data_IF_765095598635
#
_entry.id   IF_765095598635
#
_cell.length_a   1.000
_cell.length_b   1.000
_cell.length_c   1.000
_cell.angle_alpha   90.00
_cell.angle_beta   90.00
_cell.angle_gamma   90.00
#
_symmetry.space_group_name_H-M   'P 1'
#
loop_
_entity.id
_entity.type
_entity.pdbx_description
1 polymer ?
#
# COMPACT_ATOMS: atom_id res chain seq x y z
N UNK A 1 32.09 -14.72 -17.53
CA UNK A 1 30.49 -14.11 -17.76
C UNK A 1 29.64 -15.13 -16.99
N UNK A 2 29.20 -14.78 -16.18
CA UNK A 2 28.51 -16.23 -14.86
C UNK A 2 27.10 -16.03 -15.47
N UNK A 3 26.74 -17.43 -15.14
CA UNK A 3 25.22 -17.94 -16.07
C UNK A 3 24.49 -18.71 -14.91
N UNK A 4 23.21 -18.17 -15.00
CA UNK A 4 22.14 -18.55 -13.89
C UNK A 4 20.69 -18.69 -14.89
N UNK A 5 19.86 -19.92 -14.09
CA UNK A 5 18.74 -20.09 -15.04
C UNK A 5 17.53 -19.07 -14.66
N UNK A 6 17.67 -18.22 -13.40
CA UNK A 6 17.57 -17.25 -13.39
C UNK A 6 18.18 -15.99 -12.83
N UNK A 7 18.07 -14.69 -13.44
CA UNK A 7 18.42 -13.41 -12.96
C UNK A 7 17.35 -12.46 -12.45
N UNK A 8 17.18 -12.11 -11.48
CA UNK A 8 15.98 -11.10 -10.72
C UNK A 8 16.91 -9.91 -10.76
N UNK A 9 16.03 -8.87 -11.09
CA UNK A 9 16.50 -7.53 -10.80
C UNK A 9 15.62 -6.99 -9.67
N UNK A 10 16.07 -6.62 -8.50
CA UNK A 10 15.16 -5.62 -7.59
C UNK A 10 15.11 -6.74 -6.57
N UNK A 11 15.37 -6.67 -5.14
CA UNK A 11 15.20 -7.52 -4.01
C UNK A 11 13.93 -7.12 -3.38
N UNK A 12 13.18 -6.16 -3.69
CA UNK A 12 11.83 -5.72 -3.09
C UNK A 12 10.92 -7.29 -2.77
N UNK A 13 9.55 -7.10 -2.36
CA UNK A 13 8.73 -8.61 -2.42
C UNK A 13 8.50 -9.05 -3.56
N UNK A 14 8.28 -8.52 -4.54
CA UNK A 14 8.19 -9.74 -5.65
C UNK A 14 9.61 -10.23 -6.17
N UNK A 15 10.89 -9.18 -5.57
CA UNK A 15 11.76 -10.02 -6.56
C UNK A 15 12.42 -11.12 -5.46
N UNK A 16 12.43 -10.85 -4.35
CA UNK A 16 12.68 -11.69 -3.06
C UNK A 16 11.78 -12.98 -3.87
N UNK A 17 10.66 -12.95 -3.49
CA UNK A 17 9.48 -13.96 -3.52
C UNK A 17 9.58 -14.77 -4.54
N UNK A 18 10.09 -14.09 -5.86
CA UNK A 18 10.41 -14.75 -7.09
C UNK A 18 11.84 -15.33 -7.19
N UNK A 19 12.93 -14.81 -6.79
CA UNK A 19 13.83 -15.63 -6.39
C UNK A 19 13.76 -16.66 -5.59
N UNK A 20 13.27 -16.76 -4.49
CA UNK A 20 12.87 -17.36 -3.45
C UNK A 20 12.08 -18.88 -4.09
N UNK A 21 10.47 -18.43 -5.22
CA UNK A 21 10.59 -19.48 -6.06
C UNK A 21 10.93 -20.36 -6.77
N UNK A 22 11.96 -20.23 -7.51
CA UNK A 22 12.70 -20.79 -8.11
C UNK A 22 13.88 -20.97 -8.03
N UNK A 23 14.71 -20.78 -7.08
CA UNK A 23 15.55 -21.25 -6.47
C UNK A 23 15.17 -22.57 -5.20
N UNK A 24 13.52 -22.74 -4.66
CA UNK A 24 12.97 -24.01 -4.10
C UNK A 24 12.88 -24.97 -5.17
N UNK A 25 12.77 -24.45 -6.47
CA UNK A 25 12.30 -25.55 -7.50
C UNK A 25 13.82 -25.81 -8.06
N UNK A 26 14.79 -25.72 -7.66
CA UNK A 26 16.41 -26.14 -7.64
C UNK A 26 17.18 -25.39 -9.05
N UNK A 27 16.96 -24.29 -8.87
CA UNK A 27 17.17 -23.02 -10.14
C UNK A 27 18.34 -22.23 -9.69
N UNK A 28 19.66 -22.28 -10.20
CA UNK A 28 20.12 -21.43 -10.11
C UNK A 28 20.22 -20.17 -10.18
N UNK A 29 19.86 -18.91 -9.16
CA UNK A 29 19.50 -17.38 -9.12
C UNK A 29 20.67 -16.78 -8.55
N UNK A 30 20.47 -15.37 -9.60
CA UNK A 30 20.93 -14.30 -9.13
C UNK A 30 20.21 -12.93 -8.76
N UNK A 31 20.30 -12.33 -7.92
CA UNK A 31 19.18 -11.28 -7.11
C UNK A 31 20.09 -9.88 -6.92
N UNK A 32 20.24 -9.06 -8.01
CA UNK A 32 20.59 -7.70 -8.27
C UNK A 32 20.04 -6.69 -7.63
N UNK A 33 20.62 -6.17 -7.05
CA UNK A 33 20.11 -4.76 -5.94
C UNK A 33 21.17 -3.78 -6.00
N UNK A 34 20.35 -3.09 -6.04
CA UNK A 34 21.16 -1.44 -6.38
C UNK A 34 21.35 -0.69 -5.64
N UNK A 35 20.38 -1.08 -4.16
CA UNK A 35 20.36 -0.20 -3.03
C UNK A 35 21.24 -0.56 -2.00
N UNK A 36 21.51 -0.21 -0.87
CA UNK A 36 22.83 -1.01 -0.14
C UNK A 36 21.69 -1.92 1.34
N UNK A 37 20.75 -1.95 1.27
CA UNK A 37 20.05 -3.09 1.19
C UNK A 37 18.97 -3.14 0.96
N UNK A 38 18.45 -5.13 1.30
CA UNK A 38 17.44 -5.86 0.94
C UNK A 38 16.46 -5.76 0.75
N UNK A 39 15.24 -5.78 0.00
CA UNK A 39 13.45 -5.79 1.25
C UNK A 39 12.92 -4.76 -0.18
N UNK A 40 13.76 -3.70 -0.85
CA UNK A 40 13.17 -2.95 -1.87
C UNK A 40 12.38 -1.58 -1.14
N UNK A 41 11.55 -0.88 -1.74
CA UNK A 41 10.47 0.18 -0.74
C UNK A 41 9.54 -0.51 -0.29
N UNK A 42 8.94 -1.47 0.14
CA UNK A 42 8.25 -2.54 1.03
C UNK A 42 8.76 -2.52 2.45
N UNK A 43 10.05 -2.53 2.17
CA UNK A 43 10.65 -3.14 4.19
C UNK A 43 11.52 -1.32 4.00
N UNK A 44 11.88 -0.39 3.49
CA UNK A 44 13.31 0.47 3.84
C UNK A 44 12.38 1.84 3.29
N UNK A 45 11.50 2.05 2.52
CA UNK A 45 10.38 3.28 2.41
C UNK A 45 9.50 3.31 2.28
N UNK A 46 8.36 2.47 1.90
CA UNK A 46 6.84 2.34 1.93
C UNK A 46 6.28 1.81 3.04
N UNK A 47 5.50 0.62 2.30
CA UNK A 47 4.96 -0.13 3.83
C UNK A 47 5.17 -0.40 4.79
N UNK A 48 6.35 -0.85 5.32
CA UNK A 48 6.61 -1.33 6.74
C UNK A 48 6.95 0.28 7.29
N UNK A 49 7.89 0.79 6.97
CA UNK A 49 8.16 2.20 7.69
C UNK A 49 6.95 2.97 7.59
N UNK A 50 6.05 3.23 6.96
CA UNK A 50 4.75 4.00 7.44
C UNK A 50 3.89 3.61 8.21
N UNK A 51 2.89 2.08 8.41
CA UNK A 51 2.77 1.21 9.09
C UNK A 51 3.52 1.45 10.49
N UNK A 52 4.70 1.67 10.79
CA UNK A 52 5.40 1.65 12.01
C UNK A 52 5.11 3.09 12.82
N UNK A 53 5.21 4.05 11.70
CA UNK A 53 5.40 4.81 12.05
C UNK A 53 3.86 5.62 12.56
N UNK A 54 2.68 4.68 12.20
CA UNK A 54 1.25 5.04 12.51
C UNK A 54 1.52 4.56 13.84
N UNK A 55 1.54 3.07 14.41
CA UNK A 55 1.50 2.60 15.54
C UNK A 55 2.30 3.56 16.31
N UNK A 56 3.10 4.77 16.28
CA UNK A 56 4.24 5.18 17.01
C UNK A 56 3.53 6.44 17.15
N UNK A 57 2.68 7.08 16.30
CA UNK A 57 1.99 8.43 16.78
C UNK A 57 0.42 7.80 17.37
N UNK A 58 0.42 6.47 17.19
CA UNK A 58 -0.96 6.05 18.01
C UNK A 58 -0.69 5.75 19.33
N UNK A 59 0.71 5.55 19.66
CA UNK A 59 1.19 5.36 21.37
C UNK A 59 1.59 6.48 21.59
N UNK A 60 2.50 7.58 20.68
CA UNK A 60 2.78 8.87 21.54
C UNK A 60 1.34 9.79 21.48
N UNK A 61 0.59 9.80 21.12
CA UNK A 61 -0.62 10.58 21.33
C UNK A 61 -1.59 10.46 21.93
N UNK A 62 -1.77 9.17 22.27
CA UNK A 62 -2.89 8.46 23.44
C UNK A 62 -4.21 8.11 22.73
N UNK A 63 -4.25 8.56 21.29
CA UNK A 63 -5.95 9.28 20.70
C UNK A 63 -6.83 7.99 20.78
N UNK A 64 -6.29 6.72 20.87
CA UNK A 64 -7.73 5.60 21.15
C UNK A 64 -7.92 5.53 22.78
N UNK A 65 -7.37 6.34 23.44
CA UNK A 65 -7.06 6.15 24.79
C UNK A 65 -7.88 7.50 25.68
N UNK A 66 -7.50 8.37 24.69
CA UNK A 66 -8.10 9.86 25.50
C UNK A 66 -9.84 9.64 25.76
N UNK A 67 -9.89 9.93 26.98
CA UNK A 67 -11.12 9.87 27.97
C UNK A 67 -11.92 8.66 28.15
N UNK A 68 -11.07 7.54 27.79
CA UNK A 68 -11.72 6.28 27.78
C UNK A 68 -11.71 5.87 28.85
N UNK A 69 -10.53 5.98 29.87
CA UNK A 69 -10.44 5.70 31.37
C UNK A 69 -10.98 6.46 32.73
N UNK A 70 -10.77 7.72 32.00
CA UNK A 70 -11.30 9.04 32.98
C UNK A 70 -10.06 9.42 33.72
N UNK A 71 -8.78 9.19 32.50
CA UNK A 71 -7.76 10.01 32.63
C UNK A 71 -7.02 10.31 31.38
N UNK A 72 -6.85 11.78 31.63
CA UNK A 72 -6.06 12.26 30.11
C UNK A 72 -4.25 11.98 30.04
N UNK A 73 -4.59 10.97 29.16
CA UNK A 73 -2.99 10.68 28.96
C UNK A 73 -2.86 11.29 27.83
N UNK A 74 -1.84 12.48 28.30
CA UNK A 74 -0.91 13.38 27.16
C UNK A 74 0.80 12.72 27.27
N UNK A 75 0.94 11.99 26.61
CA UNK A 75 2.62 12.03 26.37
C UNK A 75 3.43 13.26 25.71
N UNK A 76 4.49 12.83 26.00
CA UNK A 76 5.82 14.02 25.47
C UNK A 76 5.35 15.08 24.94
N UNK A 77 4.83 16.05 25.22
CA UNK A 77 4.35 17.41 24.52
C UNK A 77 5.98 17.98 23.66
N UNK A 78 6.90 17.78 24.08
CA UNK A 78 8.17 17.71 23.02
C UNK A 78 8.80 16.19 22.55
N UNK A 79 8.36 15.55 21.64
CA UNK A 79 8.71 14.29 21.14
C UNK A 79 9.29 14.88 20.05
N UNK A 80 10.82 14.42 19.82
CA UNK A 80 11.36 14.50 18.76
C UNK A 80 11.43 13.81 17.68
N UNK A 81 11.88 14.20 16.52
CA UNK A 81 12.17 13.28 15.52
C UNK A 81 12.59 11.55 15.83
N UNK A 82 13.44 12.05 16.10
CA UNK A 82 14.67 10.32 16.59
C UNK A 82 13.72 9.10 17.40
N UNK A 83 13.21 10.48 18.58
CA UNK A 83 12.13 9.25 19.85
C UNK A 83 11.26 8.79 18.74
N UNK A 84 10.13 9.67 18.18
CA UNK A 84 9.16 9.31 16.56
C UNK A 84 9.73 8.03 15.79
N UNK A 85 10.91 8.40 15.21
CA UNK A 85 11.30 7.22 13.96
C UNK A 85 12.21 6.06 14.88
N UNK A 86 12.39 6.39 16.15
CA UNK A 86 13.05 5.05 16.75
C UNK A 86 12.37 3.53 16.67
N UNK A 87 11.47 3.40 16.37
CA UNK A 87 10.72 1.74 16.26
C UNK A 87 10.66 1.57 14.69
N UNK A 88 10.46 2.55 14.39
CA UNK A 88 10.52 2.26 12.74
C UNK A 88 12.28 1.85 12.28
N UNK A 89 12.69 2.37 12.66
CA UNK A 89 14.35 2.21 12.19
C UNK A 89 15.02 1.01 12.44
N UNK A 90 14.23 0.47 13.99
CA UNK A 90 14.51 -0.84 14.48
C UNK A 90 13.92 -2.06 13.82
N UNK A 91 12.47 -1.79 13.40
CA UNK A 91 11.81 -2.95 12.61
C UNK A 91 11.77 -3.24 11.29
N UNK A 92 12.33 -1.90 10.47
CA UNK A 92 13.16 -1.60 9.15
C UNK A 92 14.38 -2.99 9.04
N UNK A 93 15.70 -2.35 10.15
CA UNK A 93 16.67 -3.26 10.44
C UNK A 93 16.40 -4.52 10.45
N UNK A 94 15.71 -4.88 11.63
CA UNK A 94 15.00 -6.21 11.49
C UNK A 94 14.44 -7.31 10.57
N UNK A 95 13.78 -6.68 9.38
CA UNK A 95 13.16 -7.24 8.40
C UNK A 95 14.30 -7.09 7.19
N UNK A 96 15.07 -5.85 7.46
CA UNK A 96 16.05 -6.67 6.50
C UNK A 96 16.89 -8.07 6.75
N UNK A 97 17.15 -7.94 7.84
CA UNK A 97 18.13 -9.25 8.36
C UNK A 97 17.22 -10.58 8.11
N UNK A 98 16.33 -10.12 7.96
CA UNK A 98 14.80 -11.53 7.66
C UNK A 98 15.04 -11.61 6.19
N UNK A 99 15.09 -10.68 5.35
CA UNK A 99 14.84 -10.87 3.73
C UNK A 99 16.38 -11.74 3.60
N UNK A 100 17.22 -10.75 4.39
CA UNK A 100 18.37 -11.19 4.32
C UNK A 100 19.17 -12.61 4.08
N UNK A 101 18.61 -12.98 5.30
CA UNK A 101 18.13 -14.62 5.64
C UNK A 101 17.82 -15.77 4.84
N UNK A 102 16.43 -14.96 4.55
CA UNK A 102 16.02 -15.71 3.02
C UNK A 102 16.25 -15.80 2.25
N UNK A 103 16.79 -15.08 1.49
CA UNK A 103 17.89 -15.34 0.57
C UNK A 103 19.66 -16.05 0.32
N UNK A 104 19.64 -15.88 1.50
CA UNK A 104 21.04 -16.74 2.18
C UNK A 104 20.21 -18.41 2.23
N UNK A 105 19.23 -18.62 3.03
CA UNK A 105 18.60 -19.80 2.72
C UNK A 105 18.51 -20.48 1.54
N UNK A 106 18.13 -19.82 0.35
CA UNK A 106 17.81 -20.33 -0.43
C UNK A 106 18.90 -19.85 -1.64
N UNK A 107 20.24 -20.13 -1.20
CA UNK A 107 21.43 -19.91 -1.57
C UNK A 107 21.46 -18.98 -2.96
N UNK A 108 20.45 -18.27 -3.18
CA UNK A 108 20.43 -17.21 -4.16
C UNK A 108 21.37 -16.25 -3.99
N UNK A 109 22.29 -15.28 -5.19
CA UNK A 109 23.54 -15.25 -5.42
C UNK A 109 23.17 -13.22 -4.92
N UNK A 110 23.59 -13.28 -3.76
CA UNK A 110 22.55 -11.63 -3.93
C UNK A 110 24.52 -10.74 -4.79
N UNK A 111 24.06 -9.76 -6.26
CA UNK A 111 24.50 -9.14 -6.46
C UNK A 111 24.54 -7.75 -6.35
N UNK A 112 25.32 -6.88 -6.18
CA UNK A 112 24.87 -5.23 -5.44
C UNK A 112 25.64 -4.66 -6.78
N UNK A 113 24.55 -4.01 -7.06
CA UNK A 113 25.15 -2.81 -8.18
C UNK A 113 23.76 -2.42 -8.62
N UNK A 114 23.42 -1.30 -10.20
CA UNK A 114 22.40 -1.36 -11.04
C UNK A 114 22.62 -1.87 -12.08
N UNK A 115 21.63 -2.80 -12.53
CA UNK A 115 21.70 -3.58 -13.76
C UNK A 115 21.24 -3.27 -14.81
N UNK A 116 21.34 -3.22 -16.09
CA UNK A 116 20.96 -2.76 -17.19
C UNK A 116 21.42 -3.25 -18.82
N UNK A 117 19.94 -3.80 -19.23
CA UNK A 117 20.39 -4.96 -19.94
C UNK A 117 20.88 -4.54 -21.36
N UNK A 118 22.08 -5.42 -21.74
CA UNK A 118 23.23 -5.87 -23.04
C UNK A 118 22.35 -6.09 -24.29
N UNK A 119 21.75 -6.88 -24.13
CA UNK A 119 21.19 -8.07 -24.85
C UNK A 119 19.86 -8.66 -23.70
N UNK A 120 18.60 -9.24 -24.62
CA UNK A 120 17.80 -10.02 -23.96
C UNK A 120 18.19 -11.04 -22.60
N UNK A 121 19.34 -11.68 -23.02
CA UNK A 121 19.92 -12.42 -22.06
C UNK A 121 20.93 -12.03 -20.83
N UNK A 122 21.56 -10.46 -21.50
CA UNK A 122 22.83 -10.28 -20.89
C UNK A 122 22.59 -8.97 -19.93
N UNK A 123 22.70 -8.85 -18.74
CA UNK A 123 22.58 -7.87 -17.93
C UNK A 123 24.06 -7.52 -17.38
N UNK A 124 24.00 -6.11 -17.56
CA UNK A 124 25.48 -5.59 -16.93
C UNK A 124 24.92 -5.06 -15.64
N UNK A 125 25.81 -5.29 -14.63
CA UNK A 125 25.78 -4.79 -13.40
C UNK A 125 26.92 -3.89 -13.07
N UNK A 126 26.80 -2.78 -12.94
CA UNK A 126 27.59 -1.50 -12.47
C UNK A 126 27.71 -1.74 -11.27
N UNK A 127 28.97 -1.51 -10.68
CA UNK A 127 28.85 -1.95 -9.00
C UNK A 127 29.11 -0.61 -8.25
N UNK A 128 28.54 -0.25 -7.26
CA UNK A 128 28.94 0.87 -6.41
C UNK A 128 30.76 0.96 -6.19
N UNK A 129 30.71 2.48 -5.88
CA UNK A 129 32.29 2.53 -5.45
C UNK A 129 33.29 2.37 -6.81
N UNK A 130 33.35 1.67 -7.88
CA UNK A 130 33.71 2.34 -9.40
C UNK A 130 34.50 0.98 -9.45
N UNK A 131 34.14 -0.34 -8.31
CA UNK A 131 34.49 -1.63 -9.17
C UNK A 131 34.37 -2.39 -10.42
N UNK A 132 34.89 -3.51 -10.65
CA UNK A 132 34.75 -3.62 -12.19
C UNK A 132 33.08 -4.24 -12.21
N UNK A 133 32.29 -4.27 -13.51
CA UNK A 133 31.51 -4.30 -13.79
C UNK A 133 31.37 -5.48 -14.13
N UNK A 134 29.95 -6.17 -13.37
CA UNK A 134 29.59 -8.24 -13.74
C UNK A 134 28.89 -7.79 -14.98
N UNK A 135 28.93 -8.87 -15.94
CA UNK A 135 28.08 -9.44 -16.51
C UNK A 135 27.66 -10.51 -16.29
N UNK A 136 25.89 -10.62 -16.38
CA UNK A 136 25.41 -11.78 -15.78
C UNK A 136 24.48 -12.12 -17.31
N UNK A 137 24.43 -13.83 -17.52
CA UNK A 137 23.78 -14.14 -18.31
C UNK A 137 22.59 -15.05 -17.86
N UNK A 138 20.99 -14.87 -17.84
CA UNK A 138 20.41 -15.47 -17.45
C UNK A 138 19.73 -16.37 -18.62
N UNK A 139 18.71 -17.02 -18.46
CA UNK A 139 18.14 -18.34 -19.27
C UNK A 139 16.75 -17.03 -19.15
N UNK A 140 16.40 -16.83 -17.91
CA UNK A 140 14.92 -16.50 -17.48
C UNK A 140 15.29 -14.93 -16.98
N UNK A 141 14.25 -13.98 -17.03
CA UNK A 141 15.00 -12.72 -16.36
C UNK A 141 13.49 -12.25 -15.50
N UNK A 142 13.37 -11.53 -14.48
CA UNK A 142 12.41 -11.23 -13.79
C UNK A 142 12.62 -9.87 -13.26
N UNK A 143 12.06 -8.62 -14.18
CA UNK A 143 12.39 -7.11 -13.53
C UNK A 143 10.95 -6.93 -12.10
N UNK A 144 11.76 -7.03 -11.57
CA UNK A 144 11.34 -6.17 -9.87
C UNK A 144 11.62 -5.44 -9.21
N UNK A 145 11.64 -4.02 -9.74
CA UNK A 145 12.54 -3.01 -9.41
C UNK A 145 11.67 -2.08 -8.98
N UNK A 146 10.01 -2.40 -9.14
CA UNK A 146 9.51 -1.56 -8.12
C UNK A 146 9.12 -0.27 -8.86
N UNK A 147 8.38 0.75 -8.31
CA UNK A 147 8.09 1.90 -8.52
C UNK A 147 8.88 2.75 -7.79
N UNK A 148 9.09 3.97 -7.97
CA UNK A 148 10.12 5.52 -7.24
C UNK A 148 8.60 6.61 -7.35
N UNK A 149 8.59 7.81 -6.46
CA UNK A 149 7.66 8.70 -6.45
C UNK A 149 7.82 9.40 -7.19
N UNK A 150 6.62 10.12 -7.90
CA UNK A 150 6.38 10.99 -9.03
C UNK A 150 7.09 12.31 -8.90
N UNK A 151 8.35 12.38 -8.74
CA UNK A 151 9.08 14.04 -9.09
C UNK A 151 8.60 14.64 -9.54
N UNK A 152 7.78 15.43 -10.48
CA UNK A 152 7.45 16.47 -10.76
C UNK A 152 8.89 17.73 -10.88
N UNK A 153 9.59 17.98 -12.51
CA UNK A 153 10.50 19.09 -12.07
C UNK A 153 9.80 20.45 -11.72
N UNK A 154 8.74 20.76 -11.49
CA UNK A 154 8.28 22.18 -11.31
C UNK A 154 8.19 22.24 -9.40
N UNK A 155 8.23 20.52 -8.88
CA UNK A 155 8.38 20.94 -7.08
C UNK A 155 9.44 20.93 -6.81
N UNK A 156 10.39 22.00 -5.84
CA UNK A 156 11.97 22.35 -5.11
C UNK A 156 12.15 21.51 -4.37
N UNK A 157 12.60 19.94 -4.85
CA UNK A 157 12.36 19.32 -3.84
C UNK A 157 13.69 19.34 -3.31
N UNK A 158 15.09 20.19 -3.72
CA UNK A 158 16.21 20.72 -3.38
C UNK A 158 15.92 21.07 -1.91
N UNK A 159 14.96 21.97 -1.43
CA UNK A 159 14.57 22.39 -0.58
C UNK A 159 14.08 21.27 0.64
N UNK A 160 14.70 21.63 2.21
CA UNK A 160 14.85 20.30 3.21
C UNK A 160 13.42 20.05 3.75
N UNK A 161 12.88 20.61 3.34
CA UNK A 161 11.24 20.73 3.85
C UNK A 161 10.07 20.48 3.16
N UNK A 162 10.01 20.14 1.77
CA UNK A 162 9.77 19.44 0.72
C UNK A 162 10.22 18.10 0.00
N UNK A 163 9.29 17.26 0.90
CA UNK A 163 9.60 15.51 0.97
C UNK A 163 8.55 15.03 0.04
N UNK A 164 9.14 14.25 -0.68
CA UNK A 164 8.36 12.85 -1.42
C UNK A 164 8.14 11.94 -0.25
N UNK A 165 8.02 10.91 -0.85
CA UNK A 165 7.30 9.87 0.03
C UNK A 165 8.52 8.98 0.60
N UNK A 166 9.64 8.94 0.05
CA UNK A 166 10.62 8.19 -0.14
C UNK A 166 11.48 8.84 1.27
N UNK A 167 11.91 10.04 0.76
CA UNK A 167 12.47 11.40 1.73
C UNK A 167 11.81 11.84 2.87
N UNK A 168 10.19 11.75 3.11
CA UNK A 168 9.84 11.89 4.02
C UNK A 168 10.30 11.11 5.80
N UNK A 169 10.69 10.09 5.52
CA UNK A 169 11.41 9.52 6.50
C UNK A 169 12.73 9.97 7.09
N UNK A 170 13.21 10.76 6.17
CA UNK A 170 14.48 11.53 6.89
C UNK A 170 14.29 12.88 7.28
N UNK A 171 13.30 13.32 7.21
CA UNK A 171 12.68 14.58 8.34
C UNK A 171 13.64 14.68 9.41
N UNK A 172 14.39 16.14 9.10
CA UNK A 172 15.14 16.59 10.67
C UNK A 172 14.40 16.81 11.43
N UNK A 173 13.06 17.42 11.46
CA UNK A 173 11.99 17.73 12.95
C UNK A 173 10.63 17.43 12.14
N UNK A 174 10.11 17.67 13.69
CA UNK A 174 8.58 17.42 13.15
C UNK A 174 7.96 18.73 13.07
N UNK A 175 7.18 19.27 11.92
CA UNK A 175 6.66 20.67 11.82
C UNK A 175 5.74 21.22 13.04
N UNK A 176 5.33 22.12 12.85
CA UNK A 176 3.96 22.41 13.69
C UNK A 176 2.91 22.61 12.50
N UNK A 177 3.19 22.78 11.36
CA UNK A 177 2.17 22.65 10.00
C UNK A 177 2.81 22.13 8.66
N UNK A 178 1.91 21.18 8.04
CA UNK A 178 2.15 20.53 6.76
C UNK A 178 1.08 20.46 6.12
N UNK A 179 1.42 20.87 4.54
CA UNK A 179 0.63 20.50 3.62
C UNK A 179 0.97 18.98 3.31
N UNK A 180 0.32 18.16 2.81
CA UNK A 180 0.27 16.59 1.63
C UNK A 180 -0.80 17.24 0.52
N UNK A 181 -0.04 17.07 -0.20
CA UNK A 181 -0.65 17.38 -1.87
C UNK A 181 -0.92 15.72 -2.43
N UNK A 182 -2.31 15.59 -2.26
CA UNK A 182 -2.39 14.02 -2.82
C UNK A 182 -2.79 13.39 -1.90
N UNK A 183 -4.63 13.18 -1.78
CA UNK A 183 -5.45 12.39 -1.28
C UNK A 183 -5.22 10.82 -1.87
N UNK A 184 -4.29 9.90 -2.12
CA UNK A 184 -4.39 9.14 -2.35
C UNK A 184 -3.71 8.10 -1.27
N UNK A 185 -3.57 6.37 -1.26
CA UNK A 185 -3.10 6.09 0.00
C UNK A 185 -1.91 6.39 1.04
N UNK A 186 -0.93 6.74 0.03
CA UNK A 186 0.02 7.41 0.92
C UNK A 186 -0.06 8.44 1.27
N UNK A 187 -1.15 9.48 0.46
CA UNK A 187 -0.97 11.42 1.42
C UNK A 187 -2.03 11.22 2.72
N UNK A 188 -3.11 9.87 3.12
CA UNK A 188 -4.22 9.78 4.06
C UNK A 188 -3.64 9.03 5.17
N UNK A 189 -2.68 8.28 4.68
CA UNK A 189 -1.68 7.66 5.46
C UNK A 189 -0.69 8.82 6.34
N UNK A 190 -0.05 8.85 5.90
CA UNK A 190 0.54 10.19 6.54
C UNK A 190 0.09 11.64 6.76
N UNK A 191 -0.95 11.96 6.60
CA UNK A 191 -1.82 12.86 6.77
C UNK A 191 -2.79 12.52 8.13
N UNK A 192 -2.92 11.28 8.29
CA UNK A 192 -3.38 10.78 9.51
C UNK A 192 -2.34 10.43 10.73
N UNK A 193 -1.15 9.98 10.17
CA UNK A 193 -0.27 9.81 11.37
C UNK A 193 0.19 11.25 12.14
N UNK A 194 0.74 12.09 11.15
CA UNK A 194 1.12 13.40 11.44
C UNK A 194 0.06 14.88 12.39
N UNK A 195 -1.49 14.48 11.82
CA UNK A 195 -2.06 14.96 12.57
C UNK A 195 -2.76 14.34 13.93
N UNK A 196 -2.78 12.75 14.28
CA UNK A 196 -2.53 12.15 15.64
C UNK A 196 -1.77 12.52 16.47
N UNK A 197 -0.25 12.97 16.06
CA UNK A 197 1.11 13.75 16.37
C UNK A 197 0.46 15.40 17.02
N UNK A 198 -1.08 15.54 16.87
CA UNK A 198 -1.08 17.23 16.73
C UNK A 198 -0.04 18.10 15.70
N UNK A 199 -0.01 17.60 14.85
CA UNK A 199 0.75 18.81 14.11
C UNK A 199 -0.39 18.85 12.99
N UNK A 200 -0.74 20.40 12.69
CA UNK A 200 -1.49 20.69 12.05
C UNK A 200 -1.62 20.53 10.36
N UNK A 201 -2.87 19.83 10.04
CA UNK A 201 -2.32 19.13 8.33
C UNK A 201 -3.62 19.78 7.63
N UNK A 202 -3.01 20.16 6.46
CA UNK A 202 -4.16 19.92 5.19
C UNK A 202 -3.47 19.63 3.95
N UNK A 203 -4.92 18.62 4.07
CA UNK A 203 -4.61 17.65 2.56
C UNK A 203 -5.22 18.40 1.25
N UNK A 204 -4.65 18.33 0.36
CA UNK A 204 -5.02 19.44 -0.79
C UNK A 204 -5.25 17.50 -1.48
N UNK A 205 -6.17 17.50 -2.46
CA UNK A 205 -6.32 16.81 -3.36
C UNK A 205 -7.74 17.28 -4.84
N UNK A 206 -7.56 17.33 -5.99
CA UNK A 206 -8.03 17.69 -7.25
C UNK A 206 -9.31 17.06 -7.39
N UNK A 207 -8.92 15.63 -6.86
CA UNK A 207 -10.78 14.99 -7.36
C UNK A 207 -11.53 15.26 -6.01
N UNK A 208 -12.80 15.08 -6.15
CA UNK A 208 -14.13 15.02 -5.41
C UNK A 208 -14.23 14.13 -4.31
N UNK A 209 -13.32 13.59 -4.53
CA UNK A 209 -13.10 12.15 -2.55
C UNK A 209 -11.72 11.52 -3.04
N UNK A 210 -11.49 11.46 -1.20
CA UNK A 210 -10.42 10.49 -1.12
C UNK A 210 -10.15 8.93 -1.38
N UNK A 211 -9.50 8.46 -1.78
CA UNK A 211 -9.41 7.14 -2.26
C UNK A 211 -10.06 6.60 -3.35
N UNK A 212 -10.56 6.50 -4.58
CA UNK A 212 -12.13 6.70 -5.24
C UNK A 212 -11.97 4.75 -5.61
N UNK A 213 -11.06 4.41 -5.16
CA UNK A 213 -11.62 2.68 -5.18
C UNK A 213 -11.97 2.05 -4.47
N UNK A 214 -12.37 2.98 -2.91
CA UNK A 214 -13.49 2.47 -2.19
C UNK A 214 -14.50 2.75 -2.01
N UNK A 215 -15.70 1.97 -1.63
CA UNK A 215 -17.12 2.18 -1.67
C UNK A 215 -17.39 3.70 -1.25
N UNK A 216 -17.89 4.64 -1.59
CA UNK A 216 -17.84 6.01 -1.25
C UNK A 216 -18.41 6.01 0.02
N UNK A 217 -19.47 5.66 1.00
CA UNK A 217 -19.68 5.71 2.30
C UNK A 217 -18.42 5.37 2.79
N UNK A 218 -17.57 4.25 2.99
CA UNK A 218 -16.68 4.44 3.62
C UNK A 218 -15.51 5.67 3.32
N UNK A 219 -15.51 6.13 2.30
CA UNK A 219 -14.67 7.04 1.64
C UNK A 219 -15.20 8.45 2.53
N UNK A 220 -16.47 8.56 2.62
CA UNK A 220 -17.20 9.86 3.31
C UNK A 220 -16.93 9.79 4.63
N UNK A 221 -16.83 8.48 5.16
CA UNK A 221 -16.42 8.56 6.41
C UNK A 221 -15.31 8.46 6.94
N UNK A 222 -14.40 8.30 6.10
CA UNK A 222 -13.04 8.26 6.44
C UNK A 222 -12.69 9.97 6.35
N UNK A 223 -12.99 10.91 5.15
CA UNK A 223 -13.06 11.98 5.50
C UNK A 223 -13.35 12.47 6.45
N UNK A 224 -14.91 12.32 7.33
CA UNK A 224 -15.60 12.98 8.24
C UNK A 224 -14.39 12.28 9.77
N UNK A 225 -13.93 11.39 9.92
CA UNK A 225 -12.84 10.65 10.73
C UNK A 225 -11.28 12.04 10.48
N UNK A 226 -11.00 12.21 9.48
CA UNK A 226 -9.88 13.16 9.19
C UNK A 226 -10.02 14.36 10.05
N UNK A 227 -11.28 14.43 9.27
CA UNK A 227 -11.66 16.35 10.05
C UNK A 227 -11.93 15.97 11.43
N UNK A 228 -12.59 15.38 12.04
CA UNK A 228 -12.68 14.96 13.33
C UNK A 228 -11.05 15.18 14.00
N UNK A 229 -10.51 14.47 13.16
CA UNK A 229 -8.90 14.25 14.18
C UNK A 229 -8.02 15.77 13.86
N UNK A 230 -8.67 16.72 13.01
CA UNK A 230 -8.19 17.70 12.92
C UNK A 230 -7.40 18.43 11.89
N UNK A 231 -7.61 17.15 10.63
CA UNK A 231 -7.48 17.83 9.41
C UNK A 231 -8.05 19.02 8.69
N UNK A 232 -7.28 19.57 8.17
CA UNK A 232 -8.29 20.43 6.91
C UNK A 232 -7.79 19.61 5.46
N UNK A 233 -9.07 18.95 5.07
CA UNK A 233 -9.50 18.61 4.11
C UNK A 233 -9.65 19.22 2.62
N UNK A 234 -9.08 19.44 1.83
CA UNK A 234 -9.43 20.21 0.48
C UNK A 234 -9.65 19.72 -0.41
N UNK A 235 -10.59 19.24 -0.87
CA UNK A 235 -11.09 18.26 -2.13
C UNK A 235 -11.30 19.49 -3.34
N UNK A 236 -11.38 19.08 -4.47
CA UNK A 236 -11.44 19.37 -5.88
C UNK A 236 -10.56 20.79 -5.73
N UNK A 237 -9.42 20.76 -4.87
CA UNK A 237 -7.97 21.61 -4.97
C UNK A 237 -7.22 21.21 -5.58
N UNK A 238 -6.48 22.20 -6.24
CA UNK A 238 -5.20 21.82 -6.26
C UNK A 238 -4.17 22.81 -6.39
N UNK A 239 -2.97 22.31 -6.48
CA UNK A 239 -1.65 23.24 -6.18
C UNK A 239 -0.96 23.65 -7.77
N UNK A 240 -0.80 25.10 -7.61
CA UNK A 240 -0.11 25.80 -9.21
C UNK A 240 1.03 26.04 -8.63
N UNK A 241 1.49 26.06 -7.58
CA UNK A 241 3.06 26.30 -7.59
C UNK A 241 2.97 26.29 -6.01
N UNK A 242 4.43 25.31 -5.67
CA UNK A 242 5.13 25.35 -4.65
C UNK A 242 6.65 25.94 -4.56
N UNK A 243 6.67 27.21 -3.27
CA UNK A 243 7.93 28.21 -3.22
C UNK A 243 8.22 28.31 -2.13
N UNK A 244 9.25 27.75 -1.61
CA UNK A 244 10.33 28.22 -0.41
C UNK A 244 10.48 29.40 -0.18
N UNK A 245 9.58 29.62 1.06
CA UNK A 245 10.29 31.07 0.95
C UNK A 245 11.30 30.91 2.75
N UNK A 246 12.05 32.32 3.12
CA UNK A 246 12.77 32.17 4.66
C UNK A 246 12.38 31.36 5.27
N UNK A 247 10.98 31.60 6.02
CA UNK A 247 10.57 31.16 7.03
C UNK A 247 9.48 30.24 6.77
N UNK A 248 9.10 29.71 5.52
CA UNK A 248 7.69 28.68 5.14
C UNK A 248 7.75 28.14 4.19
N UNK A 249 7.09 27.54 3.10
CA UNK A 249 6.75 27.17 2.50
C UNK A 249 5.37 27.42 1.50
N UNK A 250 5.52 28.26 1.20
CA UNK A 250 4.32 28.77 0.41
C UNK A 250 3.58 27.92 -0.25
N UNK A 251 2.53 27.49 -0.63
CA UNK A 251 1.43 26.83 -1.94
C UNK A 251 0.70 28.05 -2.47
N UNK A 252 0.89 28.04 -3.93
CA UNK A 252 -0.75 29.15 -4.83
C UNK A 252 -1.31 27.82 -5.02
N UNK A 253 -2.45 28.10 -4.63
CA UNK A 253 -3.75 27.08 -4.99
C UNK A 253 -4.39 27.40 -6.65
N UNK A 254 -4.95 26.73 -7.07
CA UNK A 254 -5.58 26.57 -8.16
C UNK A 254 -6.96 27.66 -8.04
N UNK A 255 -7.76 27.30 -7.08
CA UNK A 255 -9.00 28.30 -6.54
C UNK A 255 -8.68 29.68 -6.57
N UNK A 256 -7.28 29.80 -6.24
CA UNK A 256 -6.55 31.14 -6.03
C UNK A 256 -6.76 31.54 -4.56
N UNK A 257 -4.96 32.00 -4.20
CA UNK A 257 -5.19 32.20 -2.90
C UNK A 257 -3.78 31.47 -2.58
N UNK A 258 -3.45 31.56 -0.88
CA UNK A 258 -2.35 30.55 -0.31
C UNK A 258 -2.13 30.21 0.43
N UNK A 259 -1.43 28.96 0.60
CA UNK A 259 -1.36 28.25 2.26
C UNK A 259 0.16 28.48 2.39
N UNK A 260 0.76 29.00 3.62
CA UNK A 260 1.93 29.09 4.01
C UNK A 260 2.04 27.80 5.27
N UNK A 261 3.35 26.83 5.00
CA UNK A 261 3.11 25.75 6.12
C UNK A 261 5.15 25.79 6.22
N UNK A 262 4.92 25.30 7.34
CA UNK A 262 6.54 24.61 7.59
C UNK A 262 7.33 23.34 6.90
N UNK A 263 5.87 22.56 6.19
CA UNK A 263 6.38 21.71 5.29
C UNK A 263 5.45 21.12 4.58
N UNK A 264 6.39 20.04 3.17
CA UNK A 264 5.04 20.06 2.34
C UNK A 264 5.38 18.88 2.06
N UNK A 265 4.51 17.40 2.08
CA UNK A 265 4.83 16.54 1.71
C UNK A 265 3.84 15.97 0.31
N UNK A 266 4.41 15.87 -0.51
CA UNK A 266 4.01 15.57 -2.29
C UNK A 266 4.06 14.31 -2.31
N UNK A 267 2.55 13.54 -2.38
CA UNK A 267 2.06 12.41 -2.39
C UNK A 267 1.57 12.21 -3.77
N UNK A 268 1.52 12.64 -4.98
CA UNK A 268 0.85 12.92 -6.00
C UNK A 268 1.16 11.62 -6.83
N UNK A 269 1.56 10.34 -6.68
CA UNK A 269 1.65 9.38 -7.15
C UNK A 269 2.76 8.79 -7.36
N UNK A 270 3.24 7.45 -7.90
CA UNK A 270 4.68 6.81 -8.33
C UNK A 270 4.53 6.89 -9.74
N UNK A 271 5.83 5.97 -10.61
CA UNK A 271 6.06 5.75 -11.12
C UNK A 271 6.99 4.33 -11.47
N UNK A 272 6.73 3.81 -12.66
CA UNK A 272 7.41 2.47 -12.32
C UNK A 272 9.03 3.28 -12.49
N UNK A 273 9.92 2.07 -11.96
CA UNK A 273 11.55 2.44 -11.97
C UNK A 273 12.16 1.63 -12.96
N UNK A 274 12.07 2.20 -14.27
CA UNK A 274 12.71 1.17 -15.56
C UNK A 274 13.27 2.05 -16.47
N UNK A 275 13.62 3.43 -16.08
CA UNK A 275 14.57 4.60 -16.89
C UNK A 275 15.57 3.90 -17.09
N UNK A 276 16.53 3.09 -15.84
CA UNK A 276 18.17 2.46 -15.91
C UNK A 276 18.62 1.22 -16.55
N UNK A 277 17.07 0.71 -16.68
CA UNK A 277 17.42 -0.68 -17.40
C UNK A 277 17.36 -1.00 -18.95
N UNK A 278 17.24 -0.11 -19.72
CA UNK A 278 18.06 -0.27 -21.29
C UNK A 278 16.58 -1.05 -22.12
N UNK A 279 15.83 -0.96 -21.47
CA UNK A 279 14.59 -1.96 -21.53
C UNK A 279 14.18 -1.54 -23.20
N UNK A 280 14.28 -0.54 -23.46
CA UNK A 280 14.17 -0.03 -25.17
C UNK A 280 15.14 -0.61 -26.52
N UNK A 281 16.49 -0.99 -25.55
CA UNK A 281 18.00 -2.04 -26.64
C UNK A 281 17.27 -3.24 -26.61
N UNK A 282 16.18 -3.89 -26.27
CA UNK A 282 15.49 -5.58 -25.99
C UNK A 282 14.20 -5.87 -26.50
N UNK A 283 13.66 -4.48 -26.83
CA UNK A 283 12.29 -4.56 -27.81
C UNK A 283 11.03 -4.26 -26.85
N UNK A 284 11.37 -3.88 -25.12
CA UNK A 284 10.27 -3.58 -24.10
C UNK A 284 10.09 -2.20 -24.56
N UNK A 285 8.82 -2.07 -24.71
CA UNK A 285 7.99 -0.45 -24.42
C UNK A 285 7.95 -0.30 -23.06
N UNK A 286 7.63 0.72 -22.67
CA UNK A 286 7.03 1.19 -21.14
C UNK A 286 5.80 1.74 -21.71
N UNK A 287 4.83 2.42 -20.68
CA UNK A 287 3.81 3.39 -20.97
C UNK A 287 4.03 4.26 -19.85
N UNK A 288 2.89 5.45 -20.30
CA UNK A 288 3.27 6.89 -19.49
C UNK A 288 3.59 7.24 -18.65
N UNK A 289 3.22 6.16 -17.49
CA UNK A 289 4.22 5.93 -15.84
C UNK A 289 5.49 5.00 -15.57
N UNK A 290 5.97 4.94 -17.13
CA UNK A 290 7.15 3.94 -16.93
C UNK A 290 6.87 2.54 -16.35
N UNK A 291 5.78 1.79 -16.72
CA UNK A 291 4.80 0.79 -16.37
C UNK A 291 5.00 -0.27 -18.14
N UNK A 292 5.64 -1.48 -17.15
CA UNK A 292 6.02 -2.38 -17.94
C UNK A 292 4.66 -3.23 -18.31
N UNK A 293 4.46 -3.40 -19.30
CA UNK A 293 3.35 -3.96 -19.77
C UNK A 293 3.70 -5.62 -20.40
N UNK A 294 2.70 -6.31 -19.42
CA UNK A 294 3.18 -8.01 -19.67
C UNK A 294 1.10 -8.54 -19.62
N UNK A 295 1.16 -10.32 -19.80
CA UNK A 295 0.15 -10.85 -20.13
C UNK A 295 -0.59 -11.35 -18.88
N UNK A 296 -1.22 -12.10 -18.95
CA UNK A 296 -2.20 -13.11 -17.67
C UNK A 296 -0.86 -13.84 -16.34
N UNK A 297 0.42 -14.12 -17.44
CA UNK A 297 1.58 -15.15 -17.24
C UNK A 297 2.53 -14.26 -16.34
N UNK A 298 2.26 -12.41 -16.21
CA UNK A 298 3.42 -11.83 -16.09
C UNK A 298 4.42 -11.89 -16.78
N UNK A 299 4.43 -12.36 -17.96
CA UNK A 299 5.00 -12.61 -19.41
C UNK A 299 5.20 -11.10 -19.96
N UNK A 300 6.68 -10.64 -20.61
CA UNK A 300 6.69 -9.47 -21.60
C UNK A 300 6.34 -9.78 -22.72
N UNK A 301 6.76 -9.01 -23.69
CA UNK A 301 6.56 -9.24 -25.23
C UNK A 301 7.69 -10.16 -25.60
N UNK A 302 9.28 -10.10 -24.60
CA UNK A 302 10.47 -11.03 -24.74
C UNK A 302 10.17 -11.99 -24.15
N UNK A 303 9.53 -13.83 -24.77
CA UNK A 303 9.48 -14.56 -23.90
C UNK A 303 9.61 -15.22 -22.23
N UNK A 304 11.48 -14.65 -22.36
CA UNK A 304 11.94 -15.43 -21.14
C UNK A 304 12.21 -14.50 -20.22
N UNK A 305 11.47 -12.94 -20.34
CA UNK A 305 11.33 -12.18 -19.49
C UNK A 305 10.49 -11.28 -19.07
N UNK A 306 10.02 -11.62 -17.86
CA UNK A 306 8.80 -11.62 -16.72
C UNK A 306 8.79 -10.00 -15.65
N UNK A 307 7.94 -9.18 -15.70
CA UNK A 307 7.95 -8.44 -14.49
C UNK A 307 6.58 -8.40 -13.95
N UNK A 308 7.11 -8.24 -12.17
CA UNK A 308 5.93 -7.97 -11.44
C UNK A 308 6.37 -7.22 -10.26
N UNK A 309 5.20 -6.73 -9.54
CA UNK A 309 4.83 -5.86 -8.37
C UNK A 309 4.82 -4.13 -9.78
N UNK A 310 5.26 -3.27 -8.31
CA UNK A 310 4.60 -2.07 -8.66
C UNK A 310 5.41 -1.35 -10.44
N UNK A 311 6.25 -1.91 -10.69
CA UNK A 311 6.74 -2.40 -12.15
C UNK A 311 5.81 -2.04 -13.14
N UNK A 312 4.86 -2.99 -12.81
CA UNK A 312 3.82 -3.39 -14.04
C UNK A 312 2.60 -2.44 -13.52
N UNK A 313 2.59 -1.58 -12.52
CA UNK A 313 1.75 -1.01 -12.07
C UNK A 313 0.51 -1.69 -10.98
N UNK A 314 -0.85 -0.97 -11.49
CA UNK A 314 -1.82 -1.74 -10.65
C UNK A 314 -2.17 -3.10 -10.56
N UNK A 315 -2.33 -3.87 -9.41
CA UNK A 315 -2.50 -3.26 -7.89
C UNK A 315 -1.37 -3.25 -6.95
N UNK A 316 -0.52 -1.99 -7.03
CA UNK A 316 0.53 -1.84 -6.39
C UNK A 316 1.21 -1.86 -5.09
N UNK A 317 0.77 -3.64 -4.61
CA UNK A 317 0.68 -3.76 -3.32
C UNK A 317 1.36 -4.97 -3.23
N UNK A 318 2.56 -5.22 -2.08
CA UNK A 318 3.47 -5.74 -1.30
C UNK A 318 3.10 -7.20 -1.89
N UNK A 319 1.79 -7.88 -0.69
CA UNK A 319 1.21 -8.94 -1.53
C UNK A 319 1.16 -9.25 -2.93
N UNK A 320 0.44 -8.71 -3.55
CA UNK A 320 0.04 -8.68 -4.61
C UNK A 320 1.83 -9.09 -5.21
N UNK A 321 2.45 -8.37 -5.65
CA UNK A 321 3.44 -8.45 -6.21
C UNK A 321 4.55 -9.91 -5.54
N UNK A 322 4.37 -10.21 -4.50
CA UNK A 322 4.54 -11.49 -3.79
C UNK A 322 4.24 -12.74 -5.04
N UNK A 323 2.74 -12.48 -4.88
CA UNK A 323 2.21 -13.76 -5.54
C UNK A 323 2.41 -13.37 -7.39
N UNK A 324 2.40 -12.37 -7.80
CA UNK A 324 2.59 -12.65 -9.20
C UNK A 324 3.99 -12.73 -9.68
N UNK A 325 4.79 -12.51 -8.97
CA UNK A 325 6.32 -13.46 -9.07
C UNK A 325 6.56 -14.59 -9.13
N UNK A 326 5.53 -15.07 -8.25
CA UNK A 326 5.73 -16.74 -7.95
C UNK A 326 4.54 -17.57 -9.05
N UNK A 327 3.85 -16.95 -9.60
CA UNK A 327 2.79 -17.15 -10.85
C UNK A 327 3.96 -17.05 -12.29
N UNK A 328 4.24 -15.75 -12.11
CA UNK A 328 5.34 -15.53 -12.90
C UNK A 328 6.82 -16.58 -13.40
N UNK A 329 7.46 -17.27 -11.90
CA UNK A 329 8.37 -18.26 -12.08
C UNK A 329 7.98 -19.50 -12.24
N UNK A 330 6.51 -19.92 -11.78
CA UNK A 330 6.23 -20.57 -11.79
C UNK A 330 5.48 -21.41 -13.92
N UNK A 331 5.58 -20.12 -14.18
CA UNK A 331 5.36 -19.66 -15.87
C UNK A 331 6.45 -20.01 -16.44
N UNK A 332 7.47 -19.65 -16.16
CA UNK A 332 8.67 -19.45 -16.79
C UNK A 332 9.36 -20.90 -16.73
N UNK A 333 9.19 -21.72 -15.93
CA UNK A 333 9.97 -22.91 -15.49
C UNK A 333 8.76 -24.25 -15.55
N UNK A 334 7.74 -24.31 -15.74
CA UNK A 334 6.73 -24.92 -16.74
C UNK A 334 6.59 -25.54 -15.26
N UNK A 335 6.73 -24.79 -13.52
CA UNK A 335 6.18 -25.56 -12.99
C UNK A 335 4.58 -25.46 -12.40
N UNK A 336 4.02 -26.54 -12.13
CA UNK A 336 2.39 -26.95 -12.04
C UNK A 336 2.00 -26.45 -10.51
N UNK A 337 2.80 -26.08 -9.70
CA UNK A 337 2.12 -25.36 -8.76
C UNK A 337 1.44 -24.21 -8.32
N UNK A 338 1.57 -22.79 -9.01
CA UNK A 338 0.88 -21.96 -8.81
C UNK A 338 0.87 -21.01 -10.35
N UNK A 339 -0.70 -20.81 -10.85
CA UNK A 339 -0.99 -20.44 -11.59
C UNK A 339 -1.45 -19.37 -12.22
N UNK A 340 -2.25 -18.90 -10.85
CA UNK A 340 -3.00 -17.18 -11.24
C UNK A 340 -2.38 -17.07 -9.51
N UNK A 341 -2.83 -15.59 -9.86
CA UNK A 341 -3.16 -14.97 -8.89
C UNK A 341 -5.00 -14.90 -8.05
N UNK A 342 -5.19 -14.72 -7.20
CA UNK A 342 -6.78 -14.48 -7.06
C UNK A 342 -7.29 -13.41 -7.56
N UNK A 343 -8.69 -13.45 -7.88
CA UNK A 343 -9.21 -12.50 -8.59
C UNK A 343 -10.11 -11.28 -7.65
N UNK A 344 -9.81 -12.00 -6.41
CA UNK A 344 -10.23 -11.04 -5.43
C UNK A 344 -9.22 -11.18 -4.38
N UNK A 345 -8.47 -9.62 -3.84
CA UNK A 345 -7.73 -9.72 -2.87
C UNK A 345 -8.50 -8.38 -2.23
N UNK A 346 -7.88 -8.47 -1.13
CA UNK A 346 -8.28 -7.43 -0.17
C UNK A 346 -7.11 -6.04 -0.03
N UNK A 347 -7.99 -5.33 -0.43
CA UNK A 347 -6.70 -3.55 -0.24
C UNK A 347 -7.31 -3.05 1.11
N UNK A 348 -6.02 -2.66 1.87
CA UNK A 348 -6.32 -2.22 3.60
C UNK A 348 -5.88 -0.99 3.08
N UNK A 349 -5.84 0.08 3.80
CA UNK A 349 -5.67 1.77 3.81
C UNK A 349 -5.37 1.81 5.36
N UNK A 350 -3.83 2.24 5.78
CA UNK A 350 -3.81 2.30 7.33
C UNK A 350 -3.67 3.76 7.93
N UNK A 351 -5.03 4.38 7.25
CA UNK A 351 -5.36 5.48 8.15
C UNK A 351 -5.27 5.59 9.93
N UNK A 352 -5.46 6.78 10.01
CA UNK A 352 -6.17 6.54 11.78
C UNK A 352 -7.74 7.72 11.36
N UNK A 353 -8.90 6.57 11.64
CA UNK A 353 -8.64 4.67 11.52
C UNK A 353 -8.62 3.92 10.30
N UNK A 354 -8.00 2.78 10.24
CA UNK A 354 -8.13 1.69 8.80
C UNK A 354 -9.23 1.76 8.09
N UNK A 355 -8.98 1.58 7.19
CA UNK A 355 -9.67 1.10 6.07
C UNK A 355 -9.44 -0.02 5.28
N UNK A 356 -10.41 -0.82 5.10
CA UNK A 356 -9.70 -1.94 4.66
C UNK A 356 -11.08 -2.54 3.38
N UNK A 357 -11.23 -3.33 2.16
CA UNK A 357 -12.03 -3.61 1.66
C UNK A 357 -11.56 -4.76 0.68
N UNK A 358 -12.94 -5.79 0.30
CA UNK A 358 -12.29 -6.53 -0.51
C UNK A 358 -13.57 -7.18 -1.68
N UNK A 359 -13.18 -7.18 -2.89
CA UNK A 359 -14.94 -7.27 -3.92
C UNK A 359 -15.33 -6.03 -4.46
N UNK A 360 -16.58 -6.11 -4.78
CA UNK A 360 -17.34 -4.97 -5.45
C UNK A 360 -18.27 -4.37 -4.42
N UNK A 361 -17.89 -2.73 -4.76
CA UNK A 361 -18.63 -1.50 -4.43
C UNK A 361 -19.83 -1.39 -4.62
N UNK A 362 -20.86 -0.73 -4.23
CA UNK A 362 -22.06 -0.59 -4.75
C UNK A 362 -22.02 0.39 -6.01
N UNK A 363 -21.10 1.09 -5.82
CA UNK A 363 -21.06 1.82 -7.54
C UNK A 363 -20.69 0.83 -8.38
N UNK A 364 -19.87 -0.44 -8.51
CA UNK A 364 -19.19 -1.30 -9.82
C UNK A 364 -20.39 -1.77 -9.34
N UNK A 365 -21.04 -2.13 -8.25
CA UNK A 365 -22.77 -2.94 -8.53
C UNK A 365 -23.59 -2.64 -9.74
N UNK A 366 -24.03 -1.22 -9.70
CA UNK A 366 -24.46 -0.53 -9.85
C UNK A 366 -24.21 -0.25 -11.83
N UNK A 367 -22.90 -0.01 -11.67
CA UNK A 367 -22.34 -0.13 -13.13
C UNK A 367 -22.39 -1.18 -13.78
N UNK A 368 -22.44 -2.54 -13.46
CA UNK A 368 -22.51 -4.21 -13.82
C UNK A 368 -24.09 -4.02 -13.86
N UNK A 369 -24.79 -3.31 -13.45
CA UNK A 369 -26.59 -3.53 -13.51
C UNK A 369 -26.48 -4.95 -12.57
N UNK A 370 -25.67 -4.90 -11.25
CA UNK A 370 -25.99 -6.03 -10.22
C UNK A 370 -27.14 -5.70 -9.73
N UNK A 371 -28.01 -6.50 -9.53
CA UNK A 371 -28.93 -6.84 -8.54
C UNK A 371 -28.20 -6.61 -6.67
N UNK A 372 -28.40 -6.01 -5.67
CA UNK A 372 -27.48 -5.90 -4.68
C UNK A 372 -28.49 -5.23 -3.44
N UNK A 373 -28.34 -5.87 -2.27
CA UNK A 373 -28.15 -5.45 -0.83
C UNK A 373 -27.52 -5.21 -0.03
N UNK A 374 -27.51 -4.33 1.05
CA UNK A 374 -26.83 -3.63 1.65
C UNK A 374 -26.85 -4.05 3.54
N UNK A 375 -25.73 -4.40 3.78
CA UNK A 375 -26.10 -4.37 5.61
C UNK A 375 -24.86 -3.87 6.39
N UNK A 376 -25.36 -3.43 7.31
CA UNK A 376 -24.40 -2.87 8.10
C UNK A 376 -24.81 -3.16 9.98
N UNK A 377 -22.90 -3.37 10.07
CA UNK A 377 -22.86 -3.18 11.38
C UNK A 377 -22.14 -2.04 12.06
N UNK A 378 -22.17 -1.32 13.27
CA UNK A 378 -21.81 0.13 13.50
C UNK A 378 -20.79 -0.41 15.38
N UNK A 379 -19.55 -0.10 15.06
CA UNK A 379 -19.16 -0.70 16.10
C UNK A 379 -19.43 0.29 17.32
N UNK A 380 -19.94 0.98 17.63
CA UNK A 380 -20.80 1.39 18.62
C UNK A 380 -22.12 0.22 18.97
N UNK A 381 -22.03 -0.50 18.18
CA UNK A 381 -22.96 -1.61 18.94
C UNK A 381 -22.73 -2.79 19.21
N UNK A 382 -21.02 -3.11 19.08
CA UNK A 382 -20.45 -4.13 19.32
C UNK A 382 -20.25 -4.69 20.69
N UNK A 383 -19.63 -5.18 21.71
CA UNK A 383 -19.41 -4.97 22.50
C UNK A 383 -17.80 -4.95 22.89
N UNK A 384 -17.01 -5.60 21.75
CA UNK A 384 -15.36 -5.05 21.40
C UNK A 384 -15.36 -3.65 21.24
N UNK A 385 -16.17 -3.62 20.32
CA UNK A 385 -15.99 -1.78 19.78
C UNK A 385 -16.26 -0.86 21.55
N UNK A 386 -16.94 -0.84 21.86
CA UNK A 386 -17.31 -0.60 23.48
C UNK A 386 -16.03 -0.40 24.09
N UNK A 387 -15.41 -1.66 24.42
CA UNK A 387 -14.71 -1.84 25.43
C UNK A 387 -13.26 -1.22 24.93
N UNK A 388 -12.90 -1.06 23.54
CA UNK A 388 -11.60 -0.25 22.99
C UNK A 388 -11.95 0.81 22.56
N UNK A 389 -13.62 1.63 22.71
CA UNK A 389 -13.50 2.65 22.61
C UNK A 389 -13.57 3.45 21.14
N UNK A 390 -13.49 2.03 20.17
CA UNK A 390 -14.32 2.49 18.78
C UNK A 390 -15.52 2.48 18.61
N UNK A 391 -15.83 3.28 18.75
CA UNK A 391 -17.34 3.95 18.47
C UNK A 391 -17.79 4.12 17.07
N UNK A 392 -16.82 4.61 16.01
CA UNK A 392 -16.84 5.20 14.79
C UNK A 392 -16.76 4.04 13.75
N UNK A 393 -16.15 3.00 14.24
CA UNK A 393 -15.78 2.05 12.72
C UNK A 393 -17.45 1.23 12.74
N UNK A 394 -16.59 0.46 11.23
CA UNK A 394 -18.02 -0.13 10.91
C UNK A 394 -18.06 -0.85 9.65
N UNK A 395 -18.74 -2.33 9.84
CA UNK A 395 -18.43 -3.21 8.80
C UNK A 395 -19.61 -3.34 7.82
N UNK A 396 -19.49 -3.06 6.45
CA UNK A 396 -20.60 -3.13 5.58
C UNK A 396 -19.98 -4.28 3.96
N UNK A 397 -21.15 -4.84 4.48
CA UNK A 397 -21.33 -6.03 3.65
C UNK A 397 -22.13 -5.53 2.23
N UNK A 398 -21.83 -5.99 1.19
CA UNK A 398 -22.37 -6.15 -0.07
C UNK A 398 -22.60 -7.11 -0.63
N UNK A 399 -24.11 -7.62 -0.91
CA UNK A 399 -24.48 -8.70 -1.60
C UNK A 399 -25.81 -8.77 -2.86
N UNK A 400 -25.62 -10.08 -3.43
CA UNK A 400 -26.76 -9.82 -4.45
C UNK A 400 -28.15 -10.37 -3.81
N UNK A 401 -28.90 -9.74 -4.77
CA UNK A 401 -30.24 -9.65 -3.68
C UNK A 401 -30.87 -11.16 -3.79
N UNK A 402 -30.97 -12.07 -5.18
CA UNK A 402 -31.87 -12.71 -5.42
C UNK A 402 -31.37 -14.31 -4.74
N UNK A 403 -29.91 -13.99 -4.14
CA UNK A 403 -29.57 -15.51 -3.77
C UNK A 403 -28.52 -15.51 -2.28
N UNK A 404 -28.29 -14.18 -1.98
CA UNK A 404 -27.37 -13.86 -0.84
C UNK A 404 -26.01 -14.07 -1.11
N UNK A 405 -25.70 -14.20 -2.44
CA UNK A 405 -24.14 -14.22 -2.41
C UNK A 405 -23.17 -12.85 -1.97
N UNK A 406 -22.56 -13.01 -1.22
CA UNK A 406 -21.09 -11.81 -1.07
C UNK A 406 -20.64 -11.65 -2.51
N UNK A 407 -20.45 -10.15 -2.37
CA UNK A 407 -20.03 -9.33 -3.67
C UNK A 407 -19.03 -8.08 -2.87
N UNK A 408 -19.18 -7.84 -1.91
CA UNK A 408 -17.90 -6.89 -1.07
C UNK A 408 -18.16 -6.92 0.09
N UNK A 409 -16.76 -6.29 0.72
CA UNK A 409 -16.65 -6.20 2.48
C UNK A 409 -15.80 -5.16 2.50
N UNK A 410 -16.33 -4.09 3.06
CA UNK A 410 -15.79 -2.62 3.19
C UNK A 410 -15.63 -2.45 4.76
N UNK A 411 -15.02 -2.28 5.93
CA UNK A 411 -14.29 -2.20 6.99
C UNK A 411 -13.96 -0.91 7.23
N UNK A 412 -14.35 -0.13 8.30
CA UNK A 412 -13.20 1.57 8.47
C UNK A 412 -13.90 1.17 10.19
N UNK A 413 -12.32 1.44 10.85
CA UNK A 413 -12.08 1.32 12.07
C UNK A 413 -11.05 0.47 12.73
N UNK A 414 -11.20 0.35 13.76
CA UNK A 414 -9.87 -0.74 14.52
C UNK A 414 -9.69 -2.24 13.87
N UNK A 415 -8.79 -2.53 13.60
CA UNK A 415 -8.48 -3.27 13.05
C UNK A 415 -8.73 -3.94 11.39
N UNK A 416 -9.46 -2.98 10.96
CA UNK A 416 -9.87 -3.38 9.73
C UNK A 416 -9.07 -4.17 8.47
N UNK A 417 -8.25 -4.01 8.48
CA UNK A 417 -7.04 -4.77 7.68
C UNK A 417 -7.26 -6.27 7.95
N UNK A 418 -7.08 -6.64 9.49
CA UNK A 418 -7.54 -8.23 9.79
C UNK A 418 -8.65 -8.47 9.75
N UNK A 419 -9.71 -8.20 9.70
CA UNK A 419 -10.91 -8.12 9.70
C UNK A 419 -11.24 -8.25 8.41
N UNK A 420 -10.83 -7.82 7.30
CA UNK A 420 -11.41 -8.09 5.85
C UNK A 420 -11.06 -9.32 5.67
N UNK A 421 -10.03 -9.70 6.39
CA UNK A 421 -9.72 -11.60 5.92
C UNK A 421 -10.66 -12.64 5.44
N UNK A 422 -11.66 -12.55 7.26
CA UNK A 422 -13.05 -13.18 6.74
C UNK A 422 -13.90 -12.95 6.11
N UNK A 423 -14.35 -11.76 5.44
CA UNK A 423 -15.38 -12.02 4.44
C UNK A 423 -14.52 -12.47 2.85
N UNK A 424 -13.35 -11.85 3.16
CA UNK A 424 -11.98 -12.52 1.94
C UNK A 424 -12.28 -13.58 1.44
N UNK A 425 -12.51 -14.66 2.55
CA UNK A 425 -12.39 -15.77 2.16
C UNK A 425 -13.69 -16.32 1.88
N UNK A 426 -14.94 -16.03 2.33
CA UNK A 426 -16.43 -16.00 2.09
C UNK A 426 -16.51 -15.92 0.52
N UNK A 427 -16.43 -14.59 0.43
CA UNK A 427 -16.10 -14.15 -1.13
C UNK A 427 -15.33 -14.92 -2.02
N UNK A 428 -14.27 -15.27 -1.93
CA UNK A 428 -13.29 -16.34 -2.42
C UNK A 428 -14.07 -17.38 -2.63
N UNK A 429 -14.93 -17.96 -1.40
CA UNK A 429 -15.52 -19.38 -1.69
C UNK A 429 -16.77 -19.41 -2.34
N UNK A 430 -17.13 -18.18 -3.12
CA UNK A 430 -18.60 -18.02 -3.19
C UNK A 430 -19.60 -18.05 -2.80
N UNK A 431 -19.04 -17.85 -1.19
CA UNK A 431 -20.63 -18.03 -0.32
C UNK A 431 -21.36 -16.49 0.20
N UNK A 432 -22.50 -17.13 0.69
CA UNK A 432 -23.60 -16.17 1.24
C UNK A 432 -23.28 -15.30 2.26
N UNK A 433 -24.29 -14.39 2.73
CA UNK A 433 -24.06 -14.26 4.06
C UNK A 433 -24.62 -14.69 5.20
N UNK A 434 -25.05 -15.85 4.66
CA UNK A 434 -25.85 -16.91 5.37
C UNK A 434 -24.84 -17.48 6.43
N UNK A 435 -23.12 -17.60 6.01
CA UNK A 435 -21.97 -17.99 6.14
C UNK A 435 -21.85 -17.32 7.45
N UNK A 436 -21.79 -15.99 7.40
CA UNK A 436 -21.83 -15.10 9.09
C UNK A 436 -23.12 -15.31 9.89
N UNK A 437 -24.09 -15.91 9.63
CA UNK A 437 -24.95 -16.00 10.35
C UNK A 437 -24.91 -16.87 10.81
N UNK A 438 -24.62 -18.30 10.63
CA UNK A 438 -24.45 -19.54 10.92
C UNK A 438 -23.73 -19.60 11.58
N UNK A 439 -22.33 -18.99 11.88
CA UNK A 439 -21.04 -18.78 11.98
C UNK A 439 -20.94 -18.55 13.61
N UNK A 440 -20.59 -19.05 14.61
CA UNK A 440 -20.26 -19.17 16.00
C UNK A 440 -19.04 -18.33 16.18
N UNK A 441 -18.73 -16.66 16.58
CA UNK A 441 -17.36 -15.93 16.94
C UNK A 441 -17.16 -15.85 18.58
N UNK A 442 -15.97 -16.02 18.87
CA UNK A 442 -15.58 -15.31 19.62
C UNK A 442 -16.04 -14.21 19.94
N UNK A 443 -16.84 -14.19 21.81
CA UNK A 443 -17.12 -12.87 22.02
C UNK A 443 -16.36 -12.61 23.69
N UNK A 444 -16.24 -11.63 23.68
CA UNK A 444 -16.57 -9.96 22.89
C UNK A 444 -15.44 -9.94 21.64
N UNK A 445 -15.90 -10.09 20.35
CA UNK A 445 -14.60 -9.94 18.96
C UNK A 445 -15.62 -8.68 18.47
N UNK A 446 -14.81 -8.06 17.19
CA UNK A 446 -14.98 -7.09 16.23
C UNK A 446 -15.62 -8.11 15.04
N UNK A 447 -15.69 -9.08 15.27
CA UNK A 447 -15.35 -10.45 13.93
C UNK A 447 -17.06 -10.94 14.54
N UNK A 448 -17.83 -10.63 15.26
CA UNK A 448 -19.03 -10.75 15.89
C UNK A 448 -19.73 -9.89 14.92
N UNK A 449 -19.42 -8.34 14.49
CA UNK A 449 -20.02 -7.52 13.41
C UNK A 449 -20.60 -7.43 12.21
N UNK A 450 -19.66 -8.96 11.87
CA UNK A 450 -20.06 -9.99 10.23
C UNK A 450 -21.49 -10.32 10.63
N UNK A 451 -21.55 -10.93 11.64
CA UNK A 451 -22.59 -11.52 11.59
C UNK A 451 -24.46 -10.27 12.12
N UNK A 452 -24.27 -9.28 12.65
CA UNK A 452 -24.82 -8.17 12.63
C UNK A 452 -25.40 -7.38 11.12
N UNK A 453 -24.30 -7.78 10.60
CA UNK A 453 -24.04 -6.54 9.20
C UNK A 453 -24.79 -7.58 8.26
N UNK A 454 -24.81 -9.25 8.75
CA UNK A 454 -25.92 -10.11 7.78
C UNK A 454 -27.11 -9.94 8.06
N UNK A 455 -27.49 -10.15 9.34
CA UNK A 455 -28.85 -9.91 10.03
C UNK A 455 -29.97 -8.44 9.41
N UNK A 456 -28.92 -7.31 8.95
CA UNK A 456 -29.07 -6.05 8.35
C UNK A 456 -29.59 -5.88 7.50
N UNK A 457 -28.50 -6.63 6.50
CA UNK A 457 -28.73 -7.02 5.07
C UNK A 457 -29.93 -8.13 4.99
N UNK A 458 -30.18 -8.45 5.56
CA UNK A 458 -31.41 -9.68 5.50
C UNK A 458 -32.84 -8.65 5.81
N UNK A 459 -32.82 -7.96 6.85
CA UNK A 459 -33.80 -6.79 7.26
C UNK A 459 -33.84 -6.02 5.90
N UNK A 460 -33.23 -5.39 5.26
CA UNK A 460 -32.92 -4.85 3.58
C UNK A 460 -33.67 -5.24 2.95
N UNK A 461 -33.33 -6.72 2.70
CA UNK A 461 -33.37 -7.39 1.71
C UNK A 461 -35.10 -7.78 1.68
N UNK A 462 -35.69 -8.22 3.38
CA UNK A 462 -37.27 -8.40 2.97
C UNK A 462 -38.04 -6.53 2.96
N UNK A 463 -37.34 -5.61 3.36
CA UNK A 463 -38.27 -4.45 2.58
C UNK A 463 -38.01 -4.45 1.01
N UNK A 464 -37.70 -5.00 0.45
CA UNK A 464 -37.24 -5.20 -1.23
C UNK A 464 -38.34 -5.72 -1.58
N UNK A 465 -39.23 -6.90 -0.99
CA UNK A 465 -39.59 -7.55 -1.38
C UNK A 465 -41.12 -7.43 -1.40
N UNK A 466 -41.40 -6.72 0.05
CA UNK A 466 -42.44 -6.19 0.47
C UNK A 466 -43.04 -5.09 -0.47
#
# INVERSE_FOLDING_TARGET
MERYDLIVIGSGPGGEKGAAQAAYFGKRVALIEKAPHVGGAGVNTGTIPSKTLREAALYFSGIQQRGLYGVDYSFKQDLSVREFMHREQEVVRSLREVVAQNIARHQIALVQGEATFEDPHTVQVVRPGGGEDLRLRGEVVLIATGSVPNRSPDIPFEDPRIYDSDEILDMGRLPRTMAVVGGGVIGCEYATIFAALGIRVTLIDGRDRLLPFLDREISDRLRLQMELLGLDVRLQEGVARIRPEPETVLLELKSGGSLGVDSVLFAAGRIGNTRSLGLDRIGISVGDRGHILVNEHYQTVVPHIYAAGDVIGFPALAATSMEQARVAMCHAFDIDYKTRVAAIFPLAVYTIPEVSMAGETEETCREKGIAYCVGRALYQRNARGQIIGDLTGQIKLVFRAPDKRLLGVHIIGEEAAELVHLGLMVLQAGGTIDAFIDAVFNYPTLSDAYKYAAYDGLAALQRLAD
#
